data_IF_617318799527
#
_entry.id   IF_617318799527
#
_cell.length_a   1.000
_cell.length_b   1.000
_cell.length_c   1.000
_cell.angle_alpha   90.00
_cell.angle_beta   90.00
_cell.angle_gamma   90.00
#
_symmetry.space_group_name_H-M   'P 1'
#
loop_
_entity.id
_entity.type
_entity.pdbx_description
1 polymer ?
#
# COMPACT_ATOMS: atom_id res chain seq x y z
N UNK A 1 47.90 11.25 -53.14
CA UNK A 1 46.68 10.81 -53.00
C UNK A 1 46.55 12.32 -53.80
N UNK A 2 45.21 12.01 -54.16
CA UNK A 2 44.70 13.38 -55.19
C UNK A 2 43.94 14.29 -53.60
N UNK A 3 44.67 15.17 -53.76
CA UNK A 3 43.64 16.19 -52.68
C UNK A 3 42.59 16.26 -52.49
N UNK A 4 41.69 15.80 -52.95
CA UNK A 4 39.96 15.56 -52.41
C UNK A 4 40.03 14.23 -51.17
N UNK A 5 40.94 13.26 -51.38
CA UNK A 5 40.84 12.04 -50.77
C UNK A 5 41.55 12.48 -49.34
N UNK A 6 42.47 13.38 -49.13
CA UNK A 6 42.97 13.77 -48.32
C UNK A 6 42.08 14.90 -47.20
N UNK A 7 41.30 15.94 -48.00
CA UNK A 7 40.36 16.46 -47.56
C UNK A 7 39.21 15.89 -46.37
N UNK A 8 39.10 15.02 -47.21
CA UNK A 8 37.51 13.76 -46.63
C UNK A 8 38.40 13.03 -45.74
N UNK A 9 39.57 12.50 -45.56
CA UNK A 9 40.09 11.94 -44.29
C UNK A 9 40.01 12.59 -43.21
N UNK A 10 40.77 14.56 -43.73
CA UNK A 10 40.55 15.21 -42.09
C UNK A 10 39.48 15.39 -41.81
N UNK A 11 38.69 15.53 -42.48
CA UNK A 11 36.96 16.29 -42.26
C UNK A 11 35.92 15.22 -41.53
N UNK A 12 36.42 13.54 -42.02
CA UNK A 12 35.71 12.83 -41.81
C UNK A 12 36.95 12.56 -40.01
N UNK A 13 37.94 12.83 -39.82
CA UNK A 13 38.49 12.28 -38.79
C UNK A 13 38.43 13.22 -37.48
N UNK A 14 37.82 14.38 -37.96
CA UNK A 14 37.39 15.48 -37.20
C UNK A 14 35.60 15.72 -36.47
N UNK A 15 35.16 14.94 -37.70
CA UNK A 15 33.65 14.90 -37.17
C UNK A 15 33.37 13.52 -36.39
N UNK A 16 34.28 12.42 -36.56
CA UNK A 16 34.15 11.44 -36.21
C UNK A 16 35.03 11.43 -34.12
N UNK A 17 35.57 12.48 -34.07
CA UNK A 17 36.29 12.52 -32.70
C UNK A 17 35.55 13.44 -32.05
N UNK A 18 34.83 14.59 -32.71
CA UNK A 18 34.01 14.86 -32.63
C UNK A 18 32.38 14.21 -31.66
N UNK A 19 31.79 13.18 -32.79
CA UNK A 19 30.81 12.69 -32.29
C UNK A 19 31.17 11.97 -31.25
N UNK A 20 32.40 10.63 -31.06
CA UNK A 20 33.03 10.34 -30.26
C UNK A 20 32.52 11.35 -28.84
N UNK A 21 33.33 12.15 -29.30
CA UNK A 21 33.17 13.11 -27.27
C UNK A 21 32.03 13.31 -26.74
N UNK A 22 31.34 13.64 -28.39
CA UNK A 22 29.28 13.91 -27.66
C UNK A 22 29.02 12.69 -26.89
N UNK A 23 29.23 11.75 -27.33
CA UNK A 23 28.68 10.52 -27.15
C UNK A 23 29.38 9.60 -25.54
N UNK A 24 30.42 9.82 -25.54
CA UNK A 24 31.19 9.64 -24.19
C UNK A 24 30.58 10.39 -22.80
N UNK A 25 30.73 11.86 -23.53
CA UNK A 25 29.95 12.83 -22.37
C UNK A 25 28.51 12.74 -22.32
N UNK A 26 27.74 12.78 -23.04
CA UNK A 26 26.31 12.15 -22.60
C UNK A 26 26.44 11.28 -21.88
N UNK A 27 27.28 9.84 -22.27
CA UNK A 27 26.83 8.63 -21.84
C UNK A 27 27.08 8.82 -19.99
N UNK A 28 28.10 9.14 -20.03
CA UNK A 28 28.82 9.41 -18.42
C UNK A 28 27.94 10.27 -17.55
N UNK A 29 27.28 11.26 -18.30
CA UNK A 29 25.94 12.16 -17.36
C UNK A 29 24.69 11.25 -17.32
N UNK A 30 24.59 11.23 -18.36
CA UNK A 30 23.52 9.98 -17.96
C UNK A 30 23.39 9.03 -17.24
N UNK A 31 24.29 8.32 -17.27
CA UNK A 31 24.68 6.58 -16.42
C UNK A 31 24.64 7.20 -14.66
N UNK A 32 25.70 8.66 -14.71
CA UNK A 32 25.44 8.95 -13.24
C UNK A 32 24.77 9.34 -12.45
N UNK A 33 23.82 10.22 -13.34
CA UNK A 33 22.71 10.54 -12.96
C UNK A 33 21.36 10.02 -12.50
N UNK A 34 21.63 8.85 -13.92
CA UNK A 34 20.10 8.42 -13.32
C UNK A 34 19.83 7.46 -12.65
N UNK A 35 21.05 6.59 -11.84
CA UNK A 35 21.33 5.75 -10.49
C UNK A 35 20.76 6.69 -9.52
N UNK A 36 21.04 8.06 -9.49
CA UNK A 36 20.76 8.92 -8.04
C UNK A 36 18.97 8.87 -8.07
N UNK A 37 18.60 9.21 -9.35
CA UNK A 37 17.21 9.94 -9.69
C UNK A 37 16.29 8.91 -9.05
N UNK A 38 17.01 7.56 -9.83
CA UNK A 38 16.31 6.56 -9.53
C UNK A 38 15.67 5.96 -7.82
N UNK A 39 17.05 5.92 -6.98
CA UNK A 39 17.28 5.49 -5.66
C UNK A 39 16.28 6.78 -4.95
N UNK A 40 16.44 8.04 -5.56
CA UNK A 40 15.37 9.04 -4.87
C UNK A 40 13.74 8.64 -5.22
N UNK A 41 13.59 8.67 -6.41
CA UNK A 41 12.70 7.66 -6.91
C UNK A 41 11.96 6.77 -5.56
N UNK A 42 12.73 5.97 -6.07
CA UNK A 42 12.57 4.65 -4.78
C UNK A 42 12.23 4.99 -3.72
N UNK A 43 13.16 5.53 -2.84
CA UNK A 43 13.10 6.22 -1.93
C UNK A 43 11.50 7.26 -1.23
N UNK A 44 11.44 7.74 -2.10
CA UNK A 44 10.27 8.62 -2.41
C UNK A 44 8.63 8.08 -2.31
N UNK A 45 8.99 6.61 -2.74
CA UNK A 45 8.02 5.86 -3.48
C UNK A 45 7.55 5.43 -2.48
N UNK A 46 8.64 4.16 -1.34
CA UNK A 46 8.73 4.13 -0.19
C UNK A 46 8.12 4.69 1.25
N UNK A 47 8.72 5.84 0.78
CA UNK A 47 7.71 6.94 2.19
C UNK A 47 6.76 7.08 1.69
N UNK A 48 5.86 7.44 0.12
CA UNK A 48 4.32 7.23 0.28
C UNK A 48 3.98 6.10 0.81
N UNK A 49 4.21 4.88 0.50
CA UNK A 49 3.64 3.61 1.00
C UNK A 49 3.90 3.51 2.26
N UNK A 50 4.75 3.74 3.14
CA UNK A 50 4.21 3.98 4.53
C UNK A 50 3.56 4.80 5.06
N UNK A 51 3.46 6.55 4.70
CA UNK A 51 2.52 7.02 5.10
C UNK A 51 1.22 6.61 4.78
N UNK A 52 0.78 5.75 3.35
CA UNK A 52 -0.50 5.38 2.91
C UNK A 52 -0.82 4.26 4.09
N UNK A 53 0.19 3.44 4.75
CA UNK A 53 -0.03 2.42 5.59
C UNK A 53 -0.42 3.02 6.77
N UNK A 54 0.51 3.85 7.33
CA UNK A 54 0.47 4.45 8.41
C UNK A 54 -1.26 5.45 8.77
N UNK A 55 -1.80 5.61 7.94
CA UNK A 55 -2.99 6.52 7.79
C UNK A 55 -3.80 4.92 7.28
N UNK A 56 -3.98 4.42 7.14
CA UNK A 56 -4.73 3.01 7.32
C UNK A 56 -4.77 2.62 8.68
N UNK A 57 -3.61 2.51 9.35
CA UNK A 57 -3.78 2.06 10.71
C UNK A 57 -4.36 2.59 11.47
N UNK A 58 -3.56 4.17 11.40
CA UNK A 58 -4.91 4.89 12.05
C UNK A 58 -6.11 4.92 12.20
N UNK A 59 -6.98 5.16 10.82
CA UNK A 59 -7.90 4.77 10.46
C UNK A 59 -8.96 3.68 11.70
N UNK A 60 -8.16 2.48 11.64
CA UNK A 60 -7.82 1.27 12.05
C UNK A 60 -8.13 1.42 13.74
N UNK A 61 -7.39 2.12 13.98
CA UNK A 61 -7.50 2.14 15.54
C UNK A 61 -8.62 2.88 15.83
N UNK A 62 -8.74 4.45 15.03
CA UNK A 62 -10.06 5.25 15.22
C UNK A 62 -11.27 4.07 15.22
N UNK A 63 -11.57 3.67 14.80
CA UNK A 63 -12.86 2.66 14.58
C UNK A 63 -13.25 2.06 15.18
N UNK A 64 -11.59 1.20 15.85
CA UNK A 64 -11.87 0.13 16.97
C UNK A 64 -12.10 0.89 18.01
N UNK A 65 -11.51 2.13 18.41
CA UNK A 65 -11.54 3.12 19.42
C UNK A 65 -12.87 3.45 19.53
N UNK A 66 -13.98 4.08 18.60
CA UNK A 66 -15.52 4.26 18.52
C UNK A 66 -16.13 3.24 18.75
N UNK A 67 -16.26 2.05 18.59
CA UNK A 67 -16.86 0.79 18.78
C UNK A 67 -16.17 0.15 20.21
N UNK A 68 -14.92 0.49 20.84
CA UNK A 68 -14.86 -0.16 21.81
C UNK A 68 -15.63 0.64 23.00
N UNK A 69 -15.48 1.77 22.93
CA UNK A 69 -16.13 2.99 23.84
C UNK A 69 -17.34 3.01 23.81
N UNK A 70 -17.98 2.19 22.98
CA UNK A 70 -19.58 2.71 22.75
C UNK A 70 -20.65 1.37 23.64
N UNK A 71 -21.07 2.51 24.17
CA UNK A 71 -21.66 1.84 25.75
C UNK A 71 -22.85 0.82 25.48
N UNK A 72 -23.49 0.69 23.98
CA UNK A 72 -23.68 -0.58 23.53
C UNK A 72 -22.93 -1.71 23.54
N UNK A 73 -21.90 -1.49 23.04
CA UNK A 73 -20.41 -2.62 22.62
C UNK A 73 -20.40 -3.00 24.06
N UNK A 74 -20.20 -1.98 25.10
CA UNK A 74 -20.06 -2.62 26.39
C UNK A 74 -20.81 -3.62 27.22
N UNK A 75 -22.10 -2.88 26.89
CA UNK A 75 -23.22 -3.79 27.71
C UNK A 75 -23.09 -5.07 26.86
N UNK A 76 -23.25 -4.96 25.75
CA UNK A 76 -23.29 -6.58 24.84
C UNK A 76 -22.60 -7.34 25.27
N UNK A 77 -20.74 -6.93 25.60
CA UNK A 77 -19.81 -7.81 25.85
C UNK A 77 -20.01 -8.54 27.35
N UNK A 78 -20.78 -7.58 28.10
CA UNK A 78 -21.01 -8.07 29.63
C UNK A 78 -22.36 -8.77 30.00
N UNK A 79 -23.51 -8.64 28.54
CA UNK A 79 -24.55 -9.65 28.70
C UNK A 79 -25.15 -10.39 27.56
N UNK A 80 -24.00 -10.30 26.92
CA UNK A 80 -24.01 -11.56 25.74
C UNK A 80 -25.48 -11.23 24.53
N UNK A 81 -26.14 -9.82 24.52
CA UNK A 81 -27.72 -9.71 23.77
C UNK A 81 -27.63 -9.62 22.84
N UNK A 82 -27.75 -11.08 21.71
CA UNK A 82 -28.23 -11.57 20.09
C UNK A 82 -28.73 -10.27 19.73
N UNK A 83 -29.53 -9.51 20.47
CA UNK A 83 -30.15 -7.93 19.64
C UNK A 83 -28.94 -7.31 19.09
N UNK A 84 -27.83 -7.36 19.46
CA UNK A 84 -26.70 -6.35 19.57
C UNK A 84 -26.27 -6.76 17.70
N UNK A 85 -25.58 -7.98 18.19
CA UNK A 85 -25.19 -8.90 16.70
C UNK A 85 -26.21 -8.86 15.41
N UNK A 86 -27.55 -8.58 15.57
CA UNK A 86 -28.30 -8.64 14.65
C UNK A 86 -28.21 -7.30 14.28
N UNK A 87 -28.76 -6.26 14.97
CA UNK A 87 -28.31 -4.43 14.89
C UNK A 87 -27.12 -4.38 13.75
N UNK A 88 -26.09 -4.27 14.66
CA UNK A 88 -24.85 -3.91 14.41
C UNK A 88 -24.15 -4.99 13.57
N UNK A 89 -24.10 -6.18 13.36
CA UNK A 89 -22.96 -7.01 12.67
C UNK A 89 -23.72 -7.52 11.36
N UNK A 90 -23.81 -6.60 10.48
CA UNK A 90 -24.65 -6.25 9.23
C UNK A 90 -23.90 -6.37 8.62
N UNK A 91 -24.56 -6.62 6.92
CA UNK A 91 -23.47 -6.43 5.65
C UNK A 91 -23.31 -4.49 5.71
N UNK A 92 -24.01 -4.10 5.64
CA UNK A 92 -23.86 -2.51 5.85
C UNK A 92 -22.59 -2.00 6.89
N UNK A 93 -22.71 -2.38 7.64
CA UNK A 93 -21.47 -2.10 8.61
C UNK A 93 -20.24 -2.25 8.02
N UNK A 94 -19.88 -3.52 7.79
CA UNK A 94 -18.92 -3.96 6.75
C UNK A 94 -18.30 -2.86 5.83
N UNK A 95 -19.61 -2.68 4.77
CA UNK A 95 -18.88 -2.08 3.41
C UNK A 95 -19.04 -0.65 3.78
N UNK A 96 -19.45 -0.32 5.08
CA UNK A 96 -19.51 1.35 5.28
C UNK A 96 -18.36 1.28 6.05
N UNK A 97 -17.94 0.94 6.92
CA UNK A 97 -16.29 0.99 7.62
C UNK A 97 -14.95 0.16 6.82
N UNK A 98 -15.63 -0.40 5.54
CA UNK A 98 -15.10 -1.04 4.58
C UNK A 98 -13.78 -2.14 5.23
N UNK A 99 -14.69 -3.11 6.05
CA UNK A 99 -13.60 -4.30 6.73
C UNK A 99 -13.82 -5.53 6.27
N UNK A 100 -13.14 -6.20 6.27
CA UNK A 100 -13.12 -8.00 5.63
C UNK A 100 -13.70 -8.69 7.16
N UNK A 101 -13.17 -7.58 8.28
CA UNK A 101 -12.67 -8.92 9.49
C UNK A 101 -13.85 -7.54 10.58
N UNK A 102 -14.52 -7.97 11.08
CA UNK A 102 -14.86 -7.37 12.46
C UNK A 102 -15.29 -8.44 13.58
N UNK A 103 -14.24 -8.10 14.94
CA UNK A 103 -14.17 -9.13 15.97
C UNK A 103 -14.20 -8.04 17.20
N UNK A 104 -15.46 -8.62 18.30
CA UNK A 104 -15.92 -8.15 19.29
C UNK A 104 -15.00 -8.85 20.60
N UNK A 105 -13.90 -8.26 20.97
CA UNK A 105 -13.40 -9.64 21.64
C UNK A 105 -12.85 -8.92 23.13
N UNK A 106 -13.66 -9.55 24.16
CA UNK A 106 -13.99 -9.34 25.61
C UNK A 106 -12.46 -8.65 26.80
N UNK A 107 -12.04 -8.85 27.68
CA UNK A 107 -11.01 -8.47 28.47
C UNK A 107 -10.01 -9.73 28.59
N UNK A 108 -10.61 -10.74 28.79
CA UNK A 108 -10.19 -12.04 28.88
C UNK A 108 -9.06 -12.58 27.33
N UNK A 109 -9.66 -12.11 26.50
CA UNK A 109 -9.46 -12.13 25.12
C UNK A 109 -10.05 -13.24 24.14
N UNK A 110 -11.36 -13.56 24.58
CA UNK A 110 -12.20 -14.30 23.99
C UNK A 110 -13.21 -13.60 23.33
N UNK A 111 -13.16 -14.18 22.29
CA UNK A 111 -14.46 -13.51 21.10
C UNK A 111 -15.75 -13.77 21.37
N UNK A 112 -16.14 -12.58 21.60
CA UNK A 112 -17.62 -12.16 22.08
C UNK A 112 -18.60 -12.53 21.01
N UNK A 113 -18.39 -11.99 20.26
CA UNK A 113 -18.48 -11.96 18.38
C UNK A 113 -17.78 -11.31 17.45
N UNK A 114 -18.54 -11.85 15.80
CA UNK A 114 -17.98 -11.31 14.62
C UNK A 114 -18.16 -12.21 13.51
N UNK A 115 -18.00 -11.19 12.51
CA UNK A 115 -17.93 -11.66 11.41
C UNK A 115 -16.72 -11.28 10.21
N UNK A 116 -17.19 -12.10 9.16
CA UNK A 116 -16.41 -11.36 7.74
C UNK A 116 -17.43 -11.56 6.89
N UNK A 117 -16.32 -10.26 5.87
CA UNK A 117 -17.50 -9.92 5.14
C UNK A 117 -16.09 -9.78 3.65
N UNK A 118 -16.71 -10.51 2.19
CA UNK A 118 -15.64 -10.30 1.09
C UNK A 118 -16.41 -8.87 0.79
N UNK A 119 -15.76 -8.25 0.78
CA UNK A 119 -15.75 -6.46 0.28
C UNK A 119 -15.89 -6.48 -1.34
N UNK A 120 -14.88 -7.48 -1.97
CA UNK A 120 -14.72 -7.68 -3.29
C UNK A 120 -15.90 -8.59 -4.23
N UNK A 121 -16.55 -9.53 -3.21
CA UNK A 121 -17.84 -10.38 -3.88
C UNK A 121 -18.99 -10.03 -3.62
N UNK A 122 -18.84 -8.63 -2.26
CA UNK A 122 -20.26 -8.25 -2.13
C UNK A 122 -20.83 -9.08 -1.32
N UNK A 123 -20.43 -10.09 -0.51
CA UNK A 123 -20.91 -11.19 0.40
C UNK A 123 -20.19 -11.96 1.45
N UNK A 124 -21.32 -11.84 2.56
CA UNK A 124 -20.54 -12.68 3.91
C UNK A 124 -19.58 -13.88 3.53
N UNK A 125 -19.16 -14.13 4.50
CA UNK A 125 -17.49 -14.74 4.30
C UNK A 125 -17.34 -15.72 5.66
N UNK A 126 -17.14 -17.00 5.33
CA UNK A 126 -16.83 -18.01 6.27
C UNK A 126 -15.35 -16.98 7.37
N UNK A 127 -15.85 -17.02 8.81
CA UNK A 127 -14.64 -16.76 10.09
C UNK A 127 -13.87 -17.76 9.63
N UNK A 128 -12.22 -17.35 9.17
CA UNK A 128 -11.18 -18.01 9.38
C UNK A 128 -10.87 -19.03 10.57
N UNK A 129 -10.25 -20.58 10.19
CA UNK A 129 -10.48 -21.36 11.25
C UNK A 129 -9.43 -20.95 12.14
N UNK A 130 -9.06 -20.22 12.15
CA UNK A 130 -8.06 -19.71 13.48
C UNK A 130 -8.40 -18.98 14.67
N UNK A 131 -9.28 -18.72 14.39
CA UNK A 131 -10.02 -17.63 14.72
C UNK A 131 -11.44 -17.70 15.72
N UNK A 132 -11.46 -19.28 15.49
CA UNK A 132 -12.76 -19.70 15.54
C UNK A 132 -12.19 -20.76 17.06
N UNK A 133 -11.04 -20.86 17.56
CA UNK A 133 -10.83 -21.78 18.69
C UNK A 133 -10.95 -20.97 20.00
N UNK A 134 -11.48 -21.59 20.85
CA UNK A 134 -11.52 -21.51 22.11
C UNK A 134 -10.31 -21.34 22.88
#
# INVERSE_FOLDING_TARGET
>A
MTLRKKLLLIVGGTLFVLVTILHLSTSAILLSKSRLWERQSVDSTLARVRTSLDMAREGLVRTTLDWAQWDDTYAFVEDGNEGYTVANLVSDTYKTLRLNLLLIVNNAGRVAAGGTYDLERDAPAALPEPLVRD
#
